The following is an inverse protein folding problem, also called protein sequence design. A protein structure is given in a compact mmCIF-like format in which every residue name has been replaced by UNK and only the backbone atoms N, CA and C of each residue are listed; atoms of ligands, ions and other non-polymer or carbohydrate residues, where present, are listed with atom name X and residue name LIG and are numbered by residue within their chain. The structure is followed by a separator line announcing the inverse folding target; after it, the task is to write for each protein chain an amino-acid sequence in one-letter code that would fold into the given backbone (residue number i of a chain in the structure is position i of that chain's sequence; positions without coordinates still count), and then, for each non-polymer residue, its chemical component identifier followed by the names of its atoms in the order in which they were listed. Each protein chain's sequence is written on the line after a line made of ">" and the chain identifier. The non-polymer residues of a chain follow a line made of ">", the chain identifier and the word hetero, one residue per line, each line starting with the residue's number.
data_IF_471004381323
#
_entry.id   IF_471004381323
#
_cell.length_a   1.000
_cell.length_b   1.000
_cell.length_c   1.000
_cell.angle_alpha   90.00
_cell.angle_beta   90.00
_cell.angle_gamma   90.00
#
_symmetry.space_group_name_H-M   'P 1'
#
loop_
_entity.id
_entity.type
_entity.pdbx_description
1 polymer ?
#
# COMPACT_ATOMS: atom_id res chain seq x y z
N UNK A 1 -18.28 57.57 47.89
CA UNK A 1 -19.56 57.01 46.69
C UNK A 1 -18.47 55.75 45.89
N UNK A 2 -20.04 55.14 46.10
CA UNK A 2 -19.75 53.83 45.04
C UNK A 2 -18.79 52.85 44.61
N UNK A 3 -18.37 51.48 45.23
CA UNK A 3 -18.36 50.66 45.95
C UNK A 3 -18.02 49.50 45.37
N UNK A 4 -17.42 48.53 46.63
CA UNK A 4 -17.70 47.14 46.60
C UNK A 4 -17.23 45.96 45.87
N UNK A 5 -16.07 45.54 45.55
CA UNK A 5 -15.27 44.07 46.02
C UNK A 5 -16.12 42.74 45.62
N UNK A 6 -15.79 42.11 45.82
CA UNK A 6 -15.66 40.20 45.78
C UNK A 6 -16.21 39.55 44.67
N UNK A 7 -15.93 38.71 44.05
CA UNK A 7 -14.93 37.47 44.84
C UNK A 7 -14.81 36.24 43.59
N UNK A 8 -13.96 35.11 43.99
CA UNK A 8 -13.79 34.13 43.20
C UNK A 8 -14.56 33.00 43.33
N UNK A 9 -14.72 32.07 42.41
CA UNK A 9 -15.33 30.72 42.79
C UNK A 9 -14.78 29.86 41.34
N UNK A 10 -14.66 29.06 41.80
CA UNK A 10 -14.33 27.24 41.19
C UNK A 10 -15.81 26.82 40.37
N UNK A 11 -15.53 25.92 39.49
CA UNK A 11 -16.49 24.92 39.14
C UNK A 11 -16.54 24.58 37.97
N UNK A 12 -15.73 23.00 37.49
CA UNK A 12 -16.70 21.82 37.16
C UNK A 12 -17.13 21.93 35.05
N UNK A 13 -17.01 21.11 34.72
CA UNK A 13 -16.46 20.59 32.92
C UNK A 13 -18.76 20.73 32.83
N UNK A 14 -18.72 20.24 31.83
CA UNK A 14 -19.41 19.76 31.23
C UNK A 14 -19.41 19.08 29.69
N UNK A 15 -19.08 17.73 29.18
CA UNK A 15 -19.59 17.90 27.99
C UNK A 15 -20.64 18.40 27.04
N UNK A 16 -20.40 17.96 25.86
CA UNK A 16 -21.53 18.16 24.98
C UNK A 16 -21.31 19.47 24.03
N UNK A 17 -21.22 18.55 22.44
CA UNK A 17 -22.17 19.35 21.20
C UNK A 17 -22.45 20.36 20.40
N UNK A 18 -21.13 20.58 19.60
CA UNK A 18 -21.57 20.65 18.27
C UNK A 18 -22.24 22.24 17.40
N UNK A 19 -21.42 22.20 16.35
CA UNK A 19 -22.12 23.38 15.07
C UNK A 19 -20.89 23.05 14.11
N UNK A 20 -21.31 22.22 12.88
CA UNK A 20 -21.98 22.94 11.65
C UNK A 20 -21.06 23.93 10.83
N UNK A 21 -20.08 22.99 9.97
CA UNK A 21 -19.45 24.10 8.96
C UNK A 21 -19.78 23.20 7.56
N UNK A 22 -21.03 23.84 7.07
CA UNK A 22 -21.40 23.37 5.70
C UNK A 22 -20.99 23.51 4.20
N UNK A 23 -21.06 22.56 3.18
CA UNK A 23 -20.85 22.29 2.01
C UNK A 23 -19.37 22.64 1.43
N UNK A 24 -19.06 21.61 0.36
CA UNK A 24 -18.35 21.79 -0.68
C UNK A 24 -18.90 20.51 -1.36
N UNK A 25 -19.99 20.02 -2.57
CA UNK A 25 -20.04 19.07 -3.36
C UNK A 25 -18.46 19.08 -4.12
N UNK A 26 -18.27 17.32 -3.93
CA UNK A 26 -17.26 17.01 -4.23
C UNK A 26 -17.91 15.56 -4.93
N UNK A 27 -17.57 15.35 -5.72
CA UNK A 27 -18.10 13.60 -6.57
C UNK A 27 -17.94 12.65 -5.18
N UNK A 28 -19.22 12.23 -5.15
CA UNK A 28 -18.80 11.01 -4.23
C UNK A 28 -18.27 9.70 -5.15
N UNK A 29 -17.19 9.04 -5.05
CA UNK A 29 -16.49 8.38 -5.20
C UNK A 29 -17.19 7.52 -3.86
N UNK A 30 -17.89 6.46 -3.92
CA UNK A 30 -18.10 5.23 -3.34
C UNK A 30 -16.56 5.06 -2.52
N UNK A 31 -16.21 4.73 -1.52
CA UNK A 31 -15.26 3.80 -1.13
C UNK A 31 -15.09 2.83 -1.72
N UNK A 32 -13.90 1.72 -1.97
CA UNK A 32 -14.40 0.50 -2.52
C UNK A 32 -14.84 -0.25 -1.22
N UNK A 33 -16.01 -1.03 -1.44
CA UNK A 33 -16.34 -1.47 -0.26
C UNK A 33 -14.91 -2.75 -0.05
N UNK A 34 -14.79 -3.88 0.97
CA UNK A 34 -13.45 -4.31 1.20
C UNK A 34 -13.91 -5.77 0.56
N UNK A 35 -13.12 -6.47 -0.03
CA UNK A 35 -13.39 -7.52 -0.89
C UNK A 35 -13.57 -8.68 0.32
N UNK A 36 -14.95 -9.23 0.21
CA UNK A 36 -15.64 -10.62 1.00
C UNK A 36 -13.99 -11.32 0.89
N UNK A 37 -12.95 -12.21 -0.20
CA UNK A 37 -12.13 -12.59 -0.21
C UNK A 37 -10.48 -12.39 -0.05
N UNK A 38 -10.37 -11.79 1.22
CA UNK A 38 -9.42 -11.24 1.84
C UNK A 38 -9.43 -11.21 3.54
N UNK A 39 -9.02 -11.90 4.12
CA UNK A 39 -9.05 -12.17 5.20
C UNK A 39 -7.97 -11.23 5.93
N UNK A 40 -8.07 -10.19 7.07
CA UNK A 40 -7.25 -9.14 7.48
C UNK A 40 -6.21 -10.33 8.30
N UNK A 41 -5.25 -10.04 8.43
CA UNK A 41 -3.81 -10.73 9.19
C UNK A 41 -2.97 -9.38 10.34
N UNK A 42 -3.12 -10.09 11.65
CA UNK A 42 -2.26 -9.22 12.26
C UNK A 42 -0.65 -9.11 12.60
N UNK A 43 0.09 -8.37 12.76
CA UNK A 43 1.72 -8.78 12.48
C UNK A 43 2.37 -9.88 13.20
N UNK A 44 1.89 -10.47 13.92
CA UNK A 44 1.98 -11.76 14.24
C UNK A 44 1.35 -13.21 13.27
N UNK A 45 0.48 -12.83 12.06
CA UNK A 45 0.02 -13.36 11.32
C UNK A 45 -1.58 -13.84 11.46
N UNK A 46 -2.21 -13.99 12.81
CA UNK A 46 -3.28 -14.20 13.49
C UNK A 46 -4.42 -13.70 12.90
N UNK A 47 -5.47 -14.37 12.94
CA UNK A 47 -6.70 -13.57 11.88
C UNK A 47 -7.52 -12.65 12.69
N UNK A 48 -7.96 -11.57 12.12
CA UNK A 48 -8.10 -10.37 12.74
C UNK A 48 -9.92 -10.43 12.41
N UNK A 49 -10.91 -9.72 13.09
CA UNK A 49 -11.77 -9.15 13.04
C UNK A 49 -12.51 -8.95 11.51
N UNK A 50 -13.12 -8.78 10.96
CA UNK A 50 -13.57 -7.95 9.52
C UNK A 50 -13.93 -6.57 9.60
N UNK A 51 -14.31 -6.22 10.89
CA UNK A 51 -14.04 -4.59 11.24
C UNK A 51 -12.66 -3.99 11.85
N UNK A 52 -11.59 -4.82 11.70
CA UNK A 52 -10.27 -4.41 12.29
C UNK A 52 -9.96 -3.19 11.46
N UNK A 53 -9.81 -2.25 12.01
CA UNK A 53 -9.21 -0.65 11.50
C UNK A 53 -7.75 -0.78 11.20
N UNK A 54 -6.63 -1.78 11.52
CA UNK A 54 -5.27 -2.02 11.11
C UNK A 54 -5.05 -3.53 10.72
N UNK A 55 -4.39 -3.83 9.76
CA UNK A 55 -3.90 -5.06 9.50
C UNK A 55 -2.52 -4.78 8.74
N UNK A 56 -1.72 -6.07 9.01
CA UNK A 56 -0.25 -5.85 8.47
C UNK A 56 -0.15 -6.66 7.51
N UNK A 57 -1.14 -7.87 6.85
CA UNK A 57 -1.47 -8.25 5.79
C UNK A 57 -2.78 -9.02 5.24
N UNK A 58 -2.70 -9.26 3.89
CA UNK A 58 -4.02 -9.90 3.71
C UNK A 58 -4.12 -11.60 3.40
N UNK A 59 -4.66 -12.24 3.60
CA UNK A 59 -4.44 -13.63 2.91
C UNK A 59 -6.01 -13.56 2.16
N UNK A 60 -5.65 -14.04 0.41
CA UNK A 60 -6.41 -14.62 -0.22
C UNK A 60 -7.42 -15.58 -0.18
N UNK A 61 -8.63 -15.52 0.21
CA UNK A 61 -8.82 -17.11 0.19
C UNK A 61 -9.13 -17.78 -0.40
N UNK A 62 -9.26 -17.29 -1.82
CA UNK A 62 -9.20 -17.66 -3.55
C UNK A 62 -7.78 -18.40 -3.87
N UNK A 63 -6.96 -18.24 -3.54
CA UNK A 63 -5.42 -18.26 -3.81
C UNK A 63 -4.84 -19.36 -2.56
N UNK A 64 -5.07 -19.04 -1.48
CA UNK A 64 -3.89 -19.25 -0.34
C UNK A 64 -3.15 -18.11 0.10
N UNK A 65 -2.60 -17.12 -0.64
CA UNK A 65 -1.48 -16.51 -1.10
C UNK A 65 -2.01 -15.50 -0.04
N UNK A 66 -0.68 -15.30 0.73
CA UNK A 66 -0.62 -13.88 2.05
C UNK A 66 0.29 -12.55 1.08
N UNK A 67 -0.44 -11.27 1.21
CA UNK A 67 -0.07 -9.92 0.73
C UNK A 67 0.36 -9.61 1.85
N UNK A 68 1.69 -8.94 1.85
CA UNK A 68 2.22 -7.50 2.45
C UNK A 68 0.96 -6.55 2.12
N UNK A 69 0.42 -5.66 3.21
CA UNK A 69 -0.38 -4.25 3.39
C UNK A 69 0.91 -3.67 3.41
N UNK A 70 1.36 -2.58 2.86
CA UNK A 70 2.40 -1.18 3.08
C UNK A 70 1.68 -0.55 4.32
N UNK A 71 3.14 0.39 4.57
CA UNK A 71 2.15 1.54 5.25
C UNK A 71 2.59 2.98 5.66
N UNK A 72 1.98 3.33 5.87
CA UNK A 72 2.56 5.14 5.54
C UNK A 72 3.10 5.90 6.58
N UNK A 73 4.48 5.39 6.94
CA UNK A 73 4.84 6.22 8.53
C UNK A 73 6.67 5.88 8.12
N UNK A 74 6.67 5.98 7.03
CA UNK A 74 8.43 6.31 6.63
C UNK A 74 9.35 4.65 7.15
N UNK A 75 8.84 3.69 7.58
CA UNK A 75 9.09 2.25 8.22
C UNK A 75 9.29 1.62 6.95
N UNK A 76 10.27 0.26 7.13
CA UNK A 76 10.38 -0.68 5.71
C UNK A 76 9.70 -0.78 4.86
N UNK A 77 7.95 -0.74 5.41
CA UNK A 77 6.80 -1.26 4.54
C UNK A 77 6.52 0.39 3.87
N UNK A 78 7.05 1.19 3.67
CA UNK A 78 6.37 2.10 3.37
C UNK A 78 6.07 2.15 1.92
N UNK A 79 4.60 2.90 1.50
CA UNK A 79 4.10 2.96 0.14
C UNK A 79 4.71 4.04 -0.48
N UNK A 80 5.35 4.28 0.04
CA UNK A 80 6.02 5.91 -0.80
C UNK A 80 7.45 5.25 -0.91
N UNK A 81 7.88 3.98 -1.00
CA UNK A 81 9.20 3.72 -1.34
C UNK A 81 9.10 3.29 -3.06
N UNK A 82 10.79 3.90 -3.53
CA UNK A 82 10.66 3.36 -5.09
C UNK A 82 11.75 2.55 -5.15
N UNK A 83 12.14 1.24 -5.38
CA UNK A 83 12.92 0.58 -6.21
C UNK A 83 13.38 0.58 -7.56
N UNK A 84 14.68 0.18 -7.66
CA UNK A 84 15.13 -0.05 -9.08
C UNK A 84 15.98 -1.28 -9.33
N UNK A 85 15.12 -1.84 -10.29
CA UNK A 85 15.50 -3.17 -10.48
C UNK A 85 17.14 -3.61 -10.93
N UNK A 86 17.67 -2.56 -11.65
CA UNK A 86 19.38 -3.03 -12.07
C UNK A 86 19.91 -1.91 -11.14
N UNK A 87 20.01 -1.71 -10.41
CA UNK A 87 20.31 -0.87 -9.58
C UNK A 87 21.20 -1.46 -8.41
N UNK A 88 22.57 -1.16 -7.95
CA UNK A 88 23.24 -0.93 -6.93
C UNK A 88 23.05 0.40 -6.77
N UNK A 89 21.40 0.86 -5.99
CA UNK A 89 20.77 2.17 -6.59
C UNK A 89 21.42 3.50 -5.96
N UNK A 90 21.48 4.04 -6.87
CA UNK A 90 21.26 5.70 -6.89
C UNK A 90 19.68 6.50 -6.28
N UNK A 91 19.01 5.49 -6.16
CA UNK A 91 17.93 6.06 -5.10
C UNK A 91 19.12 5.59 -3.90
N UNK A 92 19.69 6.20 -3.46
CA UNK A 92 20.30 6.26 -2.20
C UNK A 92 19.34 5.91 -0.86
N UNK A 93 19.42 5.58 0.45
CA UNK A 93 18.81 6.19 1.47
C UNK A 93 19.22 7.59 1.45
N UNK A 94 19.46 8.43 0.32
CA UNK A 94 20.49 9.50 1.01
C UNK A 94 19.37 10.75 0.59
N UNK A 95 19.38 11.59 1.45
CA UNK A 95 19.96 12.97 0.83
C UNK A 95 19.05 14.00 0.90
N UNK A 96 17.74 13.94 0.58
CA UNK A 96 16.52 14.36 0.12
C UNK A 96 15.41 13.68 0.91
N UNK A 97 14.25 14.39 0.37
CA UNK A 97 12.90 13.27 1.04
C UNK A 97 12.20 12.49 0.37
N UNK A 98 13.12 11.44 0.74
CA UNK A 98 12.56 10.25 0.82
C UNK A 98 12.57 8.95 -0.32
N UNK A 99 13.52 7.88 -0.57
CA UNK A 99 13.17 6.67 -0.55
C UNK A 99 14.07 5.60 0.23
N UNK A 100 13.21 4.61 -0.09
CA UNK A 100 13.65 3.29 0.62
C UNK A 100 14.71 2.64 1.79
N UNK A 101 14.09 3.20 2.72
CA UNK A 101 14.58 3.26 4.55
C UNK A 101 14.09 1.41 4.52
N UNK A 102 15.74 0.92 5.23
CA UNK A 102 15.97 0.17 5.53
C UNK A 102 16.22 -1.03 4.78
N UNK A 103 16.44 -0.96 3.07
CA UNK A 103 17.09 -1.39 2.02
C UNK A 103 18.55 -1.42 1.87
N UNK A 104 19.38 -2.16 1.68
CA UNK A 104 20.64 -1.77 1.57
C UNK A 104 20.97 -1.51 0.36
N UNK A 105 20.34 -1.73 -0.97
CA UNK A 105 20.47 -1.42 -2.53
C UNK A 105 19.37 -0.92 -2.91
N UNK A 106 18.55 -0.48 -2.57
CA UNK A 106 17.23 0.30 -2.79
C UNK A 106 17.08 -0.65 -4.22
N UNK A 107 16.42 -2.20 -4.36
CA UNK A 107 16.42 -2.79 -5.15
C UNK A 107 15.41 -3.86 -4.69
N UNK A 108 14.36 -4.46 -5.37
CA UNK A 108 13.21 -5.03 -4.97
C UNK A 108 14.23 -6.50 -4.33
N UNK A 109 15.00 -7.18 -4.60
CA UNK A 109 15.87 -8.56 -3.99
C UNK A 109 15.92 -7.98 -2.44
N UNK A 110 16.70 -6.70 -2.17
CA UNK A 110 17.30 -6.15 -0.82
C UNK A 110 16.21 -5.90 -0.31
N UNK A 111 14.49 -5.46 -0.40
CA UNK A 111 13.72 -5.28 -0.05
C UNK A 111 13.23 -6.74 0.17
N UNK A 112 13.09 -7.37 -0.34
CA UNK A 112 12.75 -8.92 0.05
C UNK A 112 13.62 -9.53 1.09
N UNK A 113 14.85 -9.24 1.21
CA UNK A 113 15.46 -10.04 2.36
C UNK A 113 15.56 -9.28 3.75
N UNK A 114 14.95 -7.98 3.68
CA UNK A 114 15.22 -7.58 4.46
C UNK A 114 13.47 -7.43 5.16
N UNK A 115 12.04 -7.57 4.40
CA UNK A 115 11.42 -7.71 4.88
C UNK A 115 11.10 -9.34 5.48
N UNK A 116 11.64 -10.49 4.59
CA UNK A 116 11.97 -12.03 5.81
C UNK A 116 12.68 -11.97 6.56
N UNK A 117 13.73 -10.75 6.84
CA UNK A 117 14.27 -10.47 8.52
C UNK A 117 13.46 -10.44 9.33
N UNK A 118 12.74 -9.28 8.96
CA UNK A 118 11.60 -8.65 9.70
C UNK A 118 10.40 -9.71 10.12
N UNK A 119 10.12 -10.22 9.46
CA UNK A 119 8.99 -11.59 9.62
C UNK A 119 7.70 -10.81 9.69
N UNK A 120 7.39 -10.30 9.04
CA UNK A 120 5.73 -9.56 9.27
C UNK A 120 4.88 -10.65 8.94
N UNK A 121 3.80 -10.42 9.86
CA UNK A 121 2.64 -11.99 9.50
C UNK A 121 3.44 -12.95 9.99
N UNK A 122 4.18 -12.98 10.73
CA UNK A 122 4.99 -14.47 10.81
C UNK A 122 5.15 -14.93 9.77
N UNK A 123 5.64 -14.29 8.64
CA UNK A 123 6.14 -14.73 7.15
C UNK A 123 7.32 -14.57 7.45
N UNK A 124 8.53 -15.15 6.82
CA UNK A 124 9.94 -15.34 6.71
C UNK A 124 10.18 -15.53 4.79
N UNK A 125 9.10 -15.75 4.03
CA UNK A 125 9.16 -16.73 2.71
C UNK A 125 8.92 -15.55 1.77
N UNK A 126 8.70 -14.30 1.91
CA UNK A 126 8.29 -13.37 1.45
C UNK A 126 8.99 -13.35 -0.11
N UNK A 127 8.53 -13.14 -1.21
CA UNK A 127 8.99 -12.86 -2.51
C UNK A 127 8.42 -12.13 -3.06
N UNK A 128 9.08 -11.57 -4.42
CA UNK A 128 7.81 -10.87 -5.89
C UNK A 128 6.95 -11.44 -6.20
N UNK A 129 6.23 -11.36 -6.78
CA UNK A 129 5.35 -11.32 -7.10
C UNK A 129 5.02 -11.77 -8.70
N UNK A 130 4.43 -12.71 -9.62
CA UNK A 130 4.16 -12.97 -10.87
C UNK A 130 3.62 -11.60 -11.64
N UNK A 131 3.56 -11.46 -12.82
CA UNK A 131 2.54 -10.58 -13.16
C UNK A 131 1.20 -11.41 -13.28
N UNK A 132 0.77 -12.67 -13.48
CA UNK A 132 0.04 -13.47 -13.21
C UNK A 132 -0.75 -13.17 -11.86
N UNK A 133 0.12 -13.20 -10.65
CA UNK A 133 -0.32 -12.75 -8.87
C UNK A 133 -0.61 -11.73 -9.35
N UNK A 134 0.19 -10.75 -9.27
CA UNK A 134 -0.47 -9.22 -10.03
C UNK A 134 -2.06 -9.05 -10.18
N UNK A 135 -1.91 -10.11 -11.18
CA UNK A 135 -3.31 -9.76 -12.18
C UNK A 135 -4.83 -10.43 -11.69
N UNK A 136 -4.19 -11.18 -10.54
CA UNK A 136 -5.32 -12.10 -9.35
C UNK A 136 -5.82 -11.03 -8.62
N UNK A 137 -4.84 -10.08 -8.24
CA UNK A 137 -5.37 -8.98 -6.89
C UNK A 137 -6.04 -7.50 -7.94
N UNK A 138 -6.09 -7.69 -9.17
CA UNK A 138 -6.12 -6.47 -9.88
C UNK A 138 -8.13 -6.42 -9.62
N UNK A 139 -8.74 -5.29 -9.83
CA UNK A 139 -10.26 -4.79 -10.03
C UNK A 139 -10.29 -4.05 -11.22
N UNK A 140 -10.30 -4.50 -12.29
CA UNK A 140 -10.60 -4.07 -13.71
C UNK A 140 -12.20 -2.82 -13.51
N UNK A 141 -11.41 -1.72 -13.15
CA UNK A 141 -12.64 -0.69 -13.31
C UNK A 141 -12.92 0.05 -14.41
N UNK A 142 -13.92 1.24 -14.96
CA UNK A 142 -13.79 2.25 -16.04
C UNK A 142 -12.85 3.23 -15.88
N UNK A 143 -12.03 3.19 -15.01
CA UNK A 143 -11.07 4.26 -14.75
C UNK A 143 -10.10 3.76 -13.62
N UNK A 144 -8.74 4.36 -13.31
CA UNK A 144 -7.77 3.63 -12.37
C UNK A 144 -7.90 4.24 -11.47
N UNK A 145 -7.61 3.46 -10.38
CA UNK A 145 -6.52 2.60 -9.96
C UNK A 145 -7.62 1.30 -9.97
N UNK A 146 -6.41 -0.07 -10.83
CA UNK A 146 -6.83 -1.03 -10.87
C UNK A 146 -7.46 -2.21 -9.63
N UNK A 147 -6.66 -1.61 -8.42
CA UNK A 147 -6.20 -2.31 -7.19
C UNK A 147 -7.46 -2.02 -6.29
N UNK A 148 -8.28 -2.49 -5.19
CA UNK A 148 -8.94 -2.36 -4.21
C UNK A 148 -8.15 -1.34 -2.82
N UNK A 149 -8.53 -0.43 -3.09
CA UNK A 149 -7.33 0.86 -1.57
C UNK A 149 -8.44 0.65 -0.78
N UNK A 150 -9.03 -0.10 -0.90
CA UNK A 150 -9.62 -0.42 0.78
C UNK A 150 -9.23 -1.23 1.58
N UNK A 151 -8.55 -2.28 0.61
CA UNK A 151 -7.77 -3.47 1.15
C UNK A 151 -6.30 -3.16 1.08
N UNK A 152 -5.56 -2.47 0.36
CA UNK A 152 -4.18 -1.68 -0.15
C UNK A 152 -4.26 -0.71 0.07
N UNK A 153 -2.84 -0.55 0.95
CA UNK A 153 -2.50 1.05 1.10
C UNK A 153 -1.55 0.68 0.29
N UNK A 154 -1.73 1.27 -1.00
CA UNK A 154 -0.56 1.73 -1.96
C UNK A 154 -0.72 2.67 -2.56
N UNK A 155 0.40 2.85 -3.39
CA UNK A 155 0.42 4.57 -4.84
C UNK A 155 0.49 3.86 -6.25
N UNK A 156 0.05 4.35 -6.79
CA UNK A 156 -0.27 3.78 -8.33
C UNK A 156 0.15 4.43 -9.43
N UNK A 157 1.20 5.44 -8.69
CA UNK A 157 1.55 6.82 -10.09
C UNK A 157 2.99 5.40 -10.64
N UNK A 158 3.69 4.69 -10.00
CA UNK A 158 4.81 3.96 -10.94
C UNK A 158 4.19 2.31 -10.88
N UNK A 159 4.69 1.92 -11.98
CA UNK A 159 4.36 0.17 -11.52
C UNK A 159 5.26 -0.29 -10.36
N UNK A 160 4.41 -1.41 -10.05
CA UNK A 160 5.15 -2.84 -9.14
C UNK A 160 5.93 -3.71 -9.65
N UNK A 161 7.28 -3.60 -8.91
CA UNK A 161 8.08 -5.01 -8.90
C UNK A 161 7.40 -6.20 -9.65
N UNK A 162 7.28 -6.94 -10.08
CA UNK A 162 7.03 -8.60 -10.72
C UNK A 162 8.41 -9.51 -10.67
N UNK A 163 8.28 -9.81 -10.15
CA UNK A 163 9.06 -11.84 -10.61
C UNK A 163 9.58 -11.03 -12.29
N UNK A 164 10.73 -11.73 -12.60
CA UNK A 164 11.18 -12.05 -14.11
C UNK A 164 10.93 -13.27 -14.43
N UNK A 165 10.20 -13.25 -15.90
CA UNK A 165 9.60 -14.40 -16.31
C UNK A 165 11.37 -14.67 -17.43
N UNK A 166 11.72 -13.65 -17.57
CA UNK A 166 13.09 -14.10 -18.89
C UNK A 166 14.14 -13.42 -18.49
N UNK A 167 15.55 -13.64 -18.60
CA UNK A 167 16.39 -12.75 -18.77
C UNK A 167 16.47 -11.58 -19.33
N UNK A 168 16.94 -10.44 -18.93
CA UNK A 168 17.29 -9.24 -19.58
C UNK A 168 15.70 -8.33 -19.98
N UNK A 169 14.55 -9.53 -19.35
CA UNK A 169 12.95 -8.74 -19.61
C UNK A 169 12.46 -8.31 -18.08
N UNK A 170 12.73 -7.20 -18.17
CA UNK A 170 12.19 -6.21 -16.72
C UNK A 170 10.55 -6.00 -16.99
N UNK A 171 9.60 -7.02 -15.97
CA UNK A 171 7.75 -6.20 -16.26
C UNK A 171 7.93 -5.30 -15.26
N UNK A 172 6.66 -4.85 -14.91
CA UNK A 172 6.04 -4.42 -13.74
C UNK A 172 4.51 -4.03 -14.10
N UNK A 173 3.76 -4.03 -13.40
CA UNK A 173 2.65 -3.58 -13.12
C UNK A 173 2.15 -2.85 -12.57
N UNK A 174 1.28 -1.89 -13.56
CA UNK A 174 1.01 -0.73 -13.47
C UNK A 174 -0.84 -0.51 -13.07
N UNK A 175 -0.76 -0.74 -11.77
CA UNK A 175 -2.59 -0.56 -11.59
C UNK A 175 -3.17 1.11 -11.99
N UNK A 176 -2.30 2.17 -12.31
CA UNK A 176 -2.36 3.15 -12.63
C UNK A 176 -3.04 3.13 -13.50
N UNK A 177 -2.84 2.24 -14.69
CA UNK A 177 -2.93 2.51 -16.14
C UNK A 177 -4.32 2.84 -16.77
N UNK A 178 -4.69 3.23 -17.89
CA UNK A 178 -5.94 2.78 -18.36
C UNK A 178 -6.30 1.50 -19.15
N UNK A 179 -7.24 0.83 -18.68
CA UNK A 179 -7.58 -0.39 -19.20
C UNK A 179 -8.52 -0.89 -20.13
N UNK A 180 -7.87 -0.75 -21.58
CA UNK A 180 -9.17 -1.07 -22.91
C UNK A 180 -10.14 -1.57 -22.49
N UNK A 181 -11.45 -1.46 -22.90
CA UNK A 181 -12.63 -2.43 -22.97
C UNK A 181 -12.57 -4.01 -23.55
N UNK A 182 -12.79 -4.98 -22.75
CA UNK A 182 -12.25 -6.35 -23.15
C UNK A 182 -10.61 -6.60 -23.04
N UNK A 183 -9.91 -5.69 -22.94
CA UNK A 183 -8.48 -6.76 -23.13
C UNK A 183 -8.25 -7.34 -21.68
N UNK A 184 -6.92 -8.00 -22.28
CA UNK A 184 -6.33 -8.96 -20.90
C UNK A 184 -6.10 -8.36 -20.03
N UNK A 185 -6.62 -8.50 -18.86
CA UNK A 185 -5.96 -7.47 -17.50
C UNK A 185 -4.47 -7.33 -16.94
N UNK A 186 -3.73 -8.80 -16.78
CA UNK A 186 -2.76 -9.34 -17.16
C UNK A 186 -1.97 -8.15 -18.39
N UNK A 187 -2.25 -8.51 -19.29
CA UNK A 187 -1.29 -7.68 -20.43
C UNK A 187 -1.84 -6.38 -21.09
N UNK A 188 -2.00 -6.26 -20.41
CA UNK A 188 -2.80 -4.41 -20.33
C UNK A 188 -2.22 -3.72 -19.31
N UNK A 189 -1.60 -3.86 -18.23
CA UNK A 189 -1.37 -3.80 -17.03
C UNK A 189 -0.03 -3.95 -16.58
N UNK A 190 0.85 -4.62 -17.59
CA UNK A 190 1.98 -5.21 -18.06
C UNK A 190 2.78 -3.93 -18.93
N UNK A 191 3.70 -3.48 -18.02
CA UNK A 191 4.70 -2.56 -19.00
C UNK A 191 5.89 -2.85 -18.72
N UNK A 192 6.78 -2.59 -20.12
CA UNK A 192 7.94 -2.90 -19.93
C UNK A 192 8.96 -1.91 -18.82
N UNK A 193 9.51 -2.10 -17.78
CA UNK A 193 10.00 -1.08 -16.82
C UNK A 193 11.10 -0.16 -17.89
N UNK A 194 12.18 -0.41 -18.59
CA UNK A 194 12.60 0.67 -19.43
C UNK A 194 12.20 1.81 -19.75
N UNK A 195 10.42 1.78 -20.25
CA UNK A 195 9.66 3.17 -19.98
C UNK A 195 9.75 3.40 -18.93
N UNK A 196 10.23 3.14 -17.56
CA UNK A 196 10.20 3.84 -16.08
C UNK A 196 11.47 3.47 -15.79
N UNK A 197 12.66 4.16 -16.58
CA UNK A 197 13.74 4.20 -16.01
C UNK A 197 13.94 3.09 -14.77
N UNK A 198 13.46 1.85 -14.77
CA UNK A 198 13.61 0.27 -14.42
C UNK A 198 13.29 0.89 -12.88
N UNK A 199 12.13 2.26 -12.10
CA UNK A 199 12.08 2.05 -11.20
C UNK A 199 10.41 1.55 -11.33
N UNK A 200 10.41 0.80 -9.96
CA UNK A 200 8.99 0.33 -9.48
C UNK A 200 8.80 0.56 -7.93
N UNK A 201 7.74 0.44 -7.26
CA UNK A 201 6.74 -0.11 -6.23
C UNK A 201 7.18 -1.90 -6.01
N UNK A 202 7.41 -1.73 -4.64
CA UNK A 202 6.81 -3.02 -4.13
C UNK A 202 5.62 -3.13 -3.34
N UNK A 203 5.46 -4.88 -3.41
CA UNK A 203 4.25 -5.83 -2.85
C UNK A 203 4.68 -6.90 -3.03
N UNK A 204 4.49 -7.38 -1.87
CA UNK A 204 5.44 -8.69 -2.24
C UNK A 204 4.32 -9.54 -1.23
N UNK A 205 4.54 -11.19 -2.00
CA UNK A 205 3.61 -12.00 -1.40
C UNK A 205 4.16 -13.32 -0.71
N UNK A 206 3.94 -14.19 -0.30
CA UNK A 206 4.59 -15.02 0.66
C UNK A 206 3.13 -16.36 0.58
N UNK A 207 3.47 -18.03 0.74
CA UNK A 207 2.45 -18.85 0.70
C UNK A 207 2.12 -19.79 2.12
#
# INVERSE_FOLDING_TARGET
>A
GTGTTGTGTTGTGTTGTGTTGTGTTGTGTTAASFPSYFTKLGDDGSTLPADAGVWSCLLDTRTGLVWEVKTDDGGLRDKDWRYRYNGSAGLSPAGTDYPCVGVSACNPMSYVEALNAYGVCGKSDWHLPTASDMAGIAEPHDAPPHINLAAFAVNTDLPYCVAKVEPGHYLGMHFGLELPAGANVQDALSVDMQDYDFECRALMLSY
#
